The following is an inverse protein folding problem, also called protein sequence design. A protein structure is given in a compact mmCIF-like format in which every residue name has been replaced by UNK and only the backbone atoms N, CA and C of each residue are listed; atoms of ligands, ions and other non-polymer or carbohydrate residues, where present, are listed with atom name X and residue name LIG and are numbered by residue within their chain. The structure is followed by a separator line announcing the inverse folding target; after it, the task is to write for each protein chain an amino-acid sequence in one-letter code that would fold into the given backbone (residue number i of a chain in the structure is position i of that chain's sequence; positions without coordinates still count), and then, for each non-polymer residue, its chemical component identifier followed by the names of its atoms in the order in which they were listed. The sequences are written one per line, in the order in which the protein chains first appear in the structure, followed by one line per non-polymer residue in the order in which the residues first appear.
data_IF_713073157897
#
_entry.id   IF_713073157897
#
_cell.length_a   1.000
_cell.length_b   1.000
_cell.length_c   1.000
_cell.angle_alpha   90.00
_cell.angle_beta   90.00
_cell.angle_gamma   90.00
#
_symmetry.space_group_name_H-M   'P 1'
#
loop_
_entity.id
_entity.type
_entity.pdbx_description
1 polymer ?
#
# COMPACT_ATOMS: atom_id res chain seq x y z
N UNK A 1 14.66 9.01 -12.57
CA UNK A 1 14.13 8.82 -10.88
C UNK A 1 13.30 7.39 -11.09
N UNK A 2 13.67 6.30 -10.85
CA UNK A 2 12.88 5.23 -10.81
C UNK A 2 12.50 4.98 -9.72
N UNK A 3 10.80 4.78 -9.25
CA UNK A 3 10.38 4.25 -8.09
C UNK A 3 9.21 3.52 -8.41
N UNK A 4 9.12 2.14 -7.85
CA UNK A 4 7.82 1.55 -7.85
C UNK A 4 7.10 1.83 -6.53
N UNK A 5 5.84 2.34 -6.82
CA UNK A 5 4.78 2.15 -5.87
C UNK A 5 3.68 1.12 -5.67
N UNK A 6 4.15 0.46 -4.87
CA UNK A 6 2.87 -0.78 -4.52
C UNK A 6 1.89 -0.44 -3.60
N UNK A 7 0.82 -0.17 -4.34
CA UNK A 7 -0.77 -0.27 -3.59
C UNK A 7 -1.21 -2.09 -3.92
N UNK A 8 -1.09 -2.38 -2.70
CA UNK A 8 -2.06 -3.72 -2.46
C UNK A 8 -2.93 -3.80 -2.22
N UNK A 9 -4.29 -4.14 -2.66
CA UNK A 9 -5.51 -4.60 -1.76
C UNK A 9 -5.33 -5.71 -1.21
N UNK A 10 -5.70 -5.94 0.41
CA UNK A 10 -5.61 -7.09 0.93
C UNK A 10 -6.14 -8.17 -0.08
N UNK A 11 -5.79 -9.09 1.04
CA UNK A 11 -6.14 -10.84 -0.36
C UNK A 11 -5.62 -11.17 -2.25
N UNK A 12 -4.84 -9.79 -2.72
CA UNK A 12 -4.55 -10.42 -3.57
C UNK A 12 -3.60 -10.82 -3.87
N UNK A 13 -2.52 -11.60 -2.86
CA UNK A 13 -1.24 -12.43 -2.90
C UNK A 13 0.10 -11.14 -2.89
N UNK A 14 0.02 -9.81 -2.43
CA UNK A 14 0.36 -9.08 -2.39
C UNK A 14 1.62 -8.97 -1.38
N UNK A 15 1.60 -10.13 -0.60
CA UNK A 15 2.54 -10.77 0.23
C UNK A 15 3.59 -11.53 -0.39
N UNK A 16 3.12 -12.43 -1.70
CA UNK A 16 4.25 -12.68 -2.22
C UNK A 16 5.11 -11.62 -3.32
N UNK A 17 4.28 -11.03 -4.04
CA UNK A 17 5.30 -9.84 -4.55
C UNK A 17 6.33 -9.31 -3.58
N UNK A 18 5.52 -8.90 -2.46
CA UNK A 18 6.49 -8.17 -1.41
C UNK A 18 7.72 -9.17 -0.95
N UNK A 19 7.60 -10.34 -0.39
CA UNK A 19 8.45 -10.87 -0.10
C UNK A 19 9.32 -11.43 -0.99
N UNK A 20 9.10 -12.12 -1.89
CA UNK A 20 9.79 -13.01 -2.93
C UNK A 20 10.10 -12.70 -4.15
N UNK A 21 9.35 -10.96 -5.03
CA UNK A 21 9.89 -10.46 -6.24
C UNK A 21 10.56 -9.18 -5.67
N UNK A 22 9.89 -8.40 -5.08
CA UNK A 22 10.36 -6.94 -4.67
C UNK A 22 11.73 -7.11 -3.69
N UNK A 23 11.67 -8.22 -3.05
CA UNK A 23 12.72 -7.73 -1.98
C UNK A 23 13.92 -9.20 -2.49
N UNK A 24 14.03 -9.07 -3.94
CA UNK A 24 15.26 -9.87 -4.65
C UNK A 24 15.58 -8.51 -5.67
N UNK A 25 16.87 -8.88 -5.11
CA UNK A 25 17.67 -7.86 -6.34
C UNK A 25 18.49 -8.69 -7.96
N UNK A 26 18.07 -10.20 -7.61
CA UNK A 26 17.90 -10.70 -9.01
C UNK A 26 17.16 -10.50 -9.91
N UNK A 27 15.66 -9.93 -9.61
CA UNK A 27 14.64 -9.39 -9.87
C UNK A 27 14.68 -8.33 -10.46
N UNK A 28 15.53 -7.68 -10.21
CA UNK A 28 16.15 -6.02 -10.31
C UNK A 28 15.76 -4.83 -9.36
N UNK A 29 14.60 -5.43 -8.49
CA UNK A 29 14.07 -4.63 -7.24
C UNK A 29 14.58 -4.71 -6.02
N UNK A 30 14.28 -4.03 -5.18
CA UNK A 30 15.12 -3.92 -3.63
C UNK A 30 13.22 -2.79 -2.96
N UNK A 31 13.28 -3.58 -1.72
CA UNK A 31 12.96 -3.45 -0.78
C UNK A 31 13.52 -2.05 0.65
N UNK A 32 13.56 -0.95 -0.06
CA UNK A 32 14.71 -0.41 1.08
C UNK A 32 14.12 0.03 2.43
N UNK A 33 13.16 -0.03 2.56
CA UNK A 33 11.93 0.13 3.66
C UNK A 33 11.51 -0.86 4.31
N UNK A 34 11.57 -2.05 3.55
CA UNK A 34 11.18 -3.76 4.16
C UNK A 34 9.83 -3.84 3.09
N UNK A 35 9.39 -4.85 3.26
CA UNK A 35 7.96 -5.49 2.54
C UNK A 35 7.10 -4.89 2.87
N UNK A 36 6.77 -3.96 3.93
CA UNK A 36 5.21 -3.28 4.59
C UNK A 36 6.17 -2.04 5.04
N UNK A 37 6.38 -0.97 4.01
CA UNK A 37 6.87 -0.34 4.31
C UNK A 37 6.24 0.88 5.31
N UNK A 38 6.42 0.92 6.78
CA UNK A 38 5.87 1.42 7.22
C UNK A 38 5.67 3.30 7.31
N UNK A 39 7.04 3.86 6.52
CA UNK A 39 7.28 5.45 6.46
C UNK A 39 6.61 5.26 5.04
N UNK A 40 5.80 4.62 4.44
CA UNK A 40 4.55 4.94 3.28
C UNK A 40 3.37 5.52 4.28
N UNK A 41 3.07 4.74 5.31
CA UNK A 41 2.01 4.95 5.59
C UNK A 41 2.30 6.49 7.25
N UNK A 42 3.42 6.33 7.47
CA UNK A 42 3.93 7.59 8.17
C UNK A 42 3.64 9.15 6.98
N UNK A 43 4.01 9.34 5.66
CA UNK A 43 4.52 10.47 5.23
C UNK A 43 2.84 10.64 4.27
N UNK A 44 2.14 9.34 3.52
CA UNK A 44 1.18 9.63 3.05
C UNK A 44 -0.14 9.28 3.91
N UNK A 45 -0.33 8.76 5.00
CA UNK A 45 -1.76 8.53 4.93
C UNK A 45 -2.01 9.68 6.62
N UNK A 46 -0.89 9.08 7.62
CA UNK A 46 -1.14 9.51 9.03
C UNK A 46 -0.46 10.90 8.97
N UNK A 47 0.38 11.22 8.24
CA UNK A 47 0.61 13.02 7.77
C UNK A 47 -0.41 14.02 8.24
N UNK A 48 -0.13 14.96 9.38
CA UNK A 48 -1.48 16.38 9.55
C UNK A 48 -1.28 17.00 8.13
N UNK A 49 -3.06 16.90 7.32
CA UNK A 49 -2.86 17.20 6.50
C UNK A 49 -2.60 19.34 5.82
N UNK A 50 -2.17 20.03 7.34
CA UNK A 50 -1.69 21.38 7.09
C UNK A 50 -0.19 21.10 7.23
N UNK A 51 0.69 19.51 7.59
CA UNK A 51 1.35 19.83 7.76
C UNK A 51 2.63 18.79 6.70
N UNK A 52 1.75 18.66 5.87
CA UNK A 52 1.97 17.62 4.67
C UNK A 52 2.78 18.70 3.74
N UNK A 53 4.20 18.36 3.57
CA UNK A 53 5.02 19.27 2.56
C UNK A 53 5.57 17.57 1.56
N UNK A 54 5.55 18.01 -0.09
CA UNK A 54 5.59 16.78 -0.47
C UNK A 54 7.53 17.12 -1.01
N UNK A 55 7.74 17.96 -0.75
CA UNK A 55 9.39 17.93 -0.72
C UNK A 55 10.48 17.52 0.43
N UNK A 56 9.22 17.95 1.84
CA UNK A 56 10.46 16.77 2.54
C UNK A 56 9.86 15.43 2.46
N UNK A 57 9.02 15.18 2.26
CA UNK A 57 9.10 13.33 1.67
C UNK A 57 9.62 13.11 0.56
N UNK A 58 9.85 13.65 0.08
CA UNK A 58 10.95 13.61 -1.48
C UNK A 58 12.30 13.41 -0.68
N UNK A 59 12.71 14.46 0.13
CA UNK A 59 13.90 14.23 0.55
C UNK A 59 13.80 13.40 1.51
N UNK A 60 13.18 12.86 2.20
CA UNK A 60 13.47 11.80 3.32
C UNK A 60 13.89 10.32 2.56
N UNK A 61 13.17 10.10 1.58
CA UNK A 61 13.04 8.69 0.83
C UNK A 61 13.75 8.63 0.03
N UNK A 62 14.65 10.17 -0.82
CA UNK A 62 15.66 10.09 -1.98
C UNK A 62 17.09 9.22 -1.73
N UNK A 63 17.43 9.28 -0.15
CA UNK A 63 18.97 8.52 -0.07
C UNK A 63 18.51 7.25 -0.37
N UNK A 64 17.56 6.69 -0.06
CA UNK A 64 17.29 5.00 -0.26
C UNK A 64 17.14 4.73 -1.74
N UNK A 65 16.37 5.80 -2.35
CA UNK A 65 16.17 6.10 -4.05
C UNK A 65 17.34 6.01 -4.39
N UNK A 66 18.37 6.68 -4.38
CA UNK A 66 19.23 7.05 -5.28
C UNK A 66 20.54 6.06 -4.63
N UNK A 67 20.57 5.09 -3.46
CA UNK A 67 21.42 4.43 -3.73
C UNK A 67 20.85 2.64 -4.47
N UNK A 68 19.55 2.76 -4.36
CA UNK A 68 19.00 1.24 -5.15
C UNK A 68 19.70 1.96 -6.62
N UNK A 69 18.96 2.84 -7.38
CA UNK A 69 19.35 3.78 -8.23
C UNK A 69 20.90 3.27 -8.37
N UNK A 70 21.95 3.57 -7.94
CA UNK A 70 23.42 3.53 -7.93
C UNK A 70 23.70 2.12 -8.19
N UNK A 71 22.89 0.83 -7.33
CA UNK A 71 23.08 -0.53 -7.52
C UNK A 71 22.30 -0.93 -8.93
N UNK A 72 22.05 -0.21 -9.85
CA UNK A 72 21.22 -0.60 -10.98
C UNK A 72 19.21 -1.03 -10.21
N UNK A 73 19.69 -0.99 -9.30
CA UNK A 73 17.89 -1.36 -9.05
C UNK A 73 16.76 -0.49 -8.81
N UNK A 74 15.75 -0.97 -9.07
CA UNK A 74 13.98 -0.04 -8.80
C UNK A 74 13.88 -0.14 -7.30
N UNK A 75 13.96 0.61 -6.54
CA UNK A 75 13.60 1.01 -5.01
C UNK A 75 11.94 1.07 -5.19
N UNK A 76 11.45 -0.11 -4.37
CA UNK A 76 9.79 -0.63 -4.28
C UNK A 76 9.52 0.10 -2.73
N UNK A 77 8.30 0.83 -3.10
CA UNK A 77 7.67 1.44 -1.97
C UNK A 77 6.41 0.83 -1.93
N UNK A 78 6.36 -0.28 -0.91
CA UNK A 78 4.85 -1.22 -0.85
C UNK A 78 4.62 -1.52 0.35
N UNK A 79 3.09 -0.80 0.41
CA UNK A 79 2.44 -0.84 1.57
C UNK A 79 0.79 -1.43 1.01
N UNK A 80 0.22 -1.82 1.86
CA UNK A 80 -1.32 -2.20 1.66
C UNK A 80 -2.06 -1.49 2.11
N UNK A 81 -1.77 -0.59 3.46
CA UNK A 81 -2.55 0.86 3.95
C UNK A 81 -2.54 1.69 2.98
N UNK A 82 -1.48 1.98 1.96
CA UNK A 82 -2.09 3.24 1.12
C UNK A 82 -3.26 3.12 0.13
N UNK A 83 -4.33 1.98 0.19
CA UNK A 83 -5.46 1.92 -0.51
C UNK A 83 -6.47 2.39 0.15
N UNK A 84 -6.19 2.84 1.61
CA UNK A 84 -6.93 3.88 2.15
C UNK A 84 -8.21 2.74 3.08
N UNK A 85 -7.72 1.49 2.42
CA UNK A 85 -9.02 0.15 3.34
C UNK A 85 -8.38 -0.53 4.02
N UNK A 86 -8.84 -0.19 5.28
CA UNK A 86 -8.67 -0.81 6.91
C UNK A 86 -9.90 -2.19 6.76
N UNK A 87 -9.99 -2.72 6.36
CA UNK A 87 -10.97 -3.60 5.96
C UNK A 87 -11.74 -3.84 7.40
N UNK A 88 -11.88 -3.18 8.35
CA UNK A 88 -12.56 -3.17 10.07
C UNK A 88 -12.84 -1.97 9.95
N UNK A 89 -12.28 -0.42 9.33
CA UNK A 89 -12.54 0.61 9.60
C UNK A 89 -13.05 1.14 8.39
N UNK A 90 -14.47 1.07 8.34
CA UNK A 90 -15.46 1.66 7.24
C UNK A 90 -15.24 3.49 7.25
N UNK A 91 -14.37 3.83 8.41
CA UNK A 91 -15.23 5.72 8.51
C UNK A 91 -14.17 6.74 7.89
N UNK A 92 -13.29 6.17 7.37
CA UNK A 92 -11.90 6.81 6.64
C UNK A 92 -11.53 6.53 5.68
N UNK A 93 -11.82 7.04 4.28
CA UNK A 93 -11.94 6.95 3.04
C UNK A 93 -10.82 8.41 2.99
N UNK A 94 -9.71 8.02 2.27
CA UNK A 94 -8.77 8.94 2.28
C UNK A 94 -7.68 8.66 0.54
N UNK A 95 -8.58 7.96 -0.23
CA UNK A 95 -7.84 7.54 -1.30
C UNK A 95 -7.56 8.58 -2.31
N UNK A 96 -8.11 9.43 -2.03
CA UNK A 96 -7.87 10.78 -3.00
C UNK A 96 -7.37 11.43 -2.40
N UNK A 97 -7.19 11.77 -0.89
CA UNK A 97 -6.15 12.54 -0.33
C UNK A 97 -4.44 11.74 -0.17
N UNK A 98 -4.82 10.54 -0.57
CA UNK A 98 -2.95 9.61 -0.54
C UNK A 98 -3.01 10.12 -1.77
N UNK A 99 -3.52 9.48 -2.70
CA UNK A 99 -3.42 9.61 -4.32
C UNK A 99 -2.77 10.88 -4.69
N UNK A 100 -3.29 11.57 -4.10
CA UNK A 100 -2.77 13.62 -4.51
C UNK A 100 -1.63 13.46 -4.01
N UNK A 101 -1.33 13.29 -2.47
CA UNK A 101 0.37 13.42 -1.94
C UNK A 101 1.00 12.71 -2.44
N UNK A 102 0.88 11.53 -3.18
CA UNK A 102 1.66 10.46 -3.86
C UNK A 102 1.96 11.21 -5.15
N UNK A 103 1.39 11.42 -5.97
CA UNK A 103 1.59 12.07 -7.25
C UNK A 103 2.27 13.59 -6.86
N UNK A 104 2.21 14.61 -5.80
CA UNK A 104 2.86 15.46 -5.61
C UNK A 104 4.31 15.55 -5.19
N UNK A 105 4.38 14.58 -3.94
CA UNK A 105 5.67 13.91 -4.16
C UNK A 105 6.92 13.17 -5.25
N UNK A 106 5.64 12.24 -5.28
CA UNK A 106 6.44 11.73 -6.61
C UNK A 106 5.47 11.67 -8.28
N UNK A 107 5.66 12.50 -8.92
CA UNK A 107 4.71 12.26 -10.18
C UNK A 107 5.13 11.53 -11.29
N UNK A 108 6.55 11.38 -11.17
CA UNK A 108 7.51 10.37 -12.09
C UNK A 108 6.95 8.88 -11.61
N UNK A 109 6.58 8.67 -10.25
CA UNK A 109 6.46 7.12 -9.59
C UNK A 109 5.58 6.04 -10.71
N UNK A 110 6.23 4.81 -11.40
CA UNK A 110 5.34 4.13 -11.31
C UNK A 110 4.24 3.29 -10.67
N UNK A 111 2.95 3.33 -10.14
CA UNK A 111 1.86 2.67 -9.40
C UNK A 111 1.62 0.92 -9.84
N UNK A 112 1.88 0.33 -8.75
CA UNK A 112 1.44 -1.19 -9.12
C UNK A 112 0.40 -1.76 -8.33
N UNK A 113 -1.09 -1.56 -9.32
CA UNK A 113 -2.37 -1.84 -7.87
C UNK A 113 -2.48 -3.25 -8.49
N UNK A 114 -2.87 -4.32 -7.84
CA UNK A 114 -3.73 -5.34 -7.65
C UNK A 114 -4.38 -5.54 -7.45
N UNK A 115 -5.20 -6.24 -8.46
CA UNK A 115 -6.84 -6.18 -8.26
C UNK A 115 -7.42 -7.58 -8.25
N UNK A 116 -8.12 -8.09 -7.87
CA UNK A 116 -8.85 -10.04 -7.73
C UNK A 116 -9.88 -9.46 -8.19
N UNK A 117 -10.61 -11.17 -8.91
CA UNK A 117 -11.83 -10.90 -8.55
C UNK A 117 -13.05 -11.11 -7.98
N UNK A 118 -13.84 -10.20 -7.96
CA UNK A 118 -14.90 -9.81 -6.88
C UNK A 118 -15.25 -10.68 -6.02
N UNK A 119 -15.80 -11.84 -6.48
CA UNK A 119 -16.75 -13.21 -5.66
C UNK A 119 -15.20 -13.64 -4.54
N UNK A 120 -14.01 -14.11 -5.37
CA UNK A 120 -12.67 -14.22 -5.02
C UNK A 120 -12.49 -13.48 -3.42
N UNK A 121 -12.28 -12.25 -3.89
CA UNK A 121 -11.92 -11.55 -2.57
C UNK A 121 -13.61 -11.54 -1.40
N UNK A 122 -14.46 -11.46 -2.05
CA UNK A 122 -15.67 -11.35 -0.42
C UNK A 122 -15.10 -12.85 -0.24
N UNK A 123 -15.16 -14.49 -0.71
CA UNK A 123 -14.83 -15.19 -0.02
C UNK A 123 -13.28 -15.24 0.68
N UNK A 124 -12.58 -14.63 0.15
CA UNK A 124 -11.16 -14.33 1.22
C UNK A 124 -11.46 -13.62 2.55
N UNK A 125 -11.98 -12.59 2.71
CA UNK A 125 -12.57 -11.19 3.87
C UNK A 125 -13.11 -12.29 4.10
N UNK A 126 -14.57 -13.02 4.11
CA UNK A 126 -15.34 -13.86 4.59
C UNK A 126 -14.43 -14.75 5.72
N UNK A 127 -13.68 -15.67 4.70
CA UNK A 127 -12.59 -16.59 5.32
C UNK A 127 -11.79 -15.95 6.49
N UNK A 128 -11.03 -14.92 6.49
CA UNK A 128 -11.12 -14.00 7.37
C UNK A 128 -11.31 -13.73 8.53
N UNK A 129 -12.45 -12.91 8.50
CA UNK A 129 -13.33 -12.51 9.61
C UNK A 129 -13.54 -13.87 10.23
N UNK A 130 -14.20 -14.94 9.85
CA UNK A 130 -14.02 -16.27 10.89
C UNK A 130 -12.84 -16.56 11.60
N UNK A 131 -12.26 -16.40 11.04
CA UNK A 131 -10.90 -16.95 11.62
C UNK A 131 -10.53 -15.77 12.67
N UNK A 132 -10.95 -14.49 12.87
CA UNK A 132 -10.56 -13.42 13.59
C UNK A 132 -11.62 -13.90 14.73
N UNK A 133 -12.44 -14.57 14.66
CA UNK A 133 -13.48 -14.79 15.96
C UNK A 133 -14.24 -13.54 15.62
N UNK A 134 -14.59 -13.53 14.16
CA UNK A 134 -16.34 -12.50 13.82
C UNK A 134 -17.50 -13.47 14.00
N UNK A 135 -17.87 -13.08 15.09
CA UNK A 135 -19.13 -13.94 15.25
C UNK A 135 -19.97 -12.90 14.62
N UNK A 136 -20.70 -12.63 13.06
CA UNK A 136 -21.79 -12.30 12.79
C UNK A 136 -23.16 -13.02 12.76
N UNK A 137 -24.09 -12.05 13.76
CA UNK A 137 -25.77 -12.52 13.77
C UNK A 137 -26.13 -12.27 12.60
N UNK A 138 -27.16 -12.92 12.15
CA UNK A 138 -27.87 -12.68 10.91
C UNK A 138 -28.60 -11.75 11.53
N UNK A 139 -28.34 -10.42 11.36
CA UNK A 139 -29.85 -9.35 12.20
C UNK A 139 -30.38 -9.33 10.41
N UNK A 140 -31.50 -9.89 10.42
CA UNK A 140 -32.10 -9.91 9.03
C UNK A 140 -32.41 -8.24 8.77
N UNK A 141 -32.06 -7.92 7.78
CA UNK A 141 -32.48 -6.25 7.21
C UNK A 141 -33.43 -6.85 6.24
N UNK A 142 -34.63 -6.82 6.88
CA UNK A 142 -36.06 -6.38 5.95
C UNK A 142 -36.00 -5.02 5.40
N UNK A 143 -36.12 -5.34 3.75
CA UNK A 143 -36.27 -4.46 3.15
C UNK A 143 -37.16 -4.15 2.94
N UNK A 144 -37.68 -2.35 3.59
CA UNK A 144 -38.58 -1.73 3.61
C UNK A 144 -39.99 -2.13 4.15
#
# INVERSE_FOLDING_TARGET
MKLLIHIGYPKTASTFLQTVIFNNEENGFVSPWGTQAAIAIEEFVLTNPFLFDPEYTRQKLMPDIHKAEKEGLIPVLSNEGLVSLNIHSYKNYMADCIANRINQAFPDAKILIMIREQKSMIYSAYKEHIKGNGIVRFVEVRSI
#
